data_IF_095253362823
#
_entry.id   IF_095253362823
#
_cell.length_a   1.000
_cell.length_b   1.000
_cell.length_c   1.000
_cell.angle_alpha   90.00
_cell.angle_beta   90.00
_cell.angle_gamma   90.00
#
_symmetry.space_group_name_H-M   'P 1'
#
loop_
_entity.id
_entity.type
_entity.pdbx_description
1 polymer ?
#
# COMPACT_ATOMS: atom_id res chain seq x y z
N UNK A 1 -4.71 20.66 0.79
CA UNK A 1 -3.58 20.00 0.86
C UNK A 1 -3.10 19.29 2.23
N UNK A 2 -3.54 19.52 3.32
CA UNK A 2 -3.69 18.21 4.77
C UNK A 2 -3.97 16.91 4.36
N UNK A 3 -5.29 16.84 3.62
CA UNK A 3 -6.13 15.75 3.88
C UNK A 3 -5.33 14.43 2.34
N UNK A 4 -4.46 15.54 1.93
CA UNK A 4 -4.04 14.25 0.91
C UNK A 4 -2.43 13.89 1.52
N UNK A 5 -2.41 14.79 1.96
CA UNK A 5 -0.45 14.25 2.66
C UNK A 5 -0.72 12.81 4.10
N UNK A 6 -2.24 13.46 4.30
CA UNK A 6 -2.65 11.91 5.35
C UNK A 6 -2.85 10.91 5.16
N UNK A 7 -3.62 11.04 3.68
CA UNK A 7 -4.27 9.96 2.79
C UNK A 7 -2.97 8.91 2.43
N UNK A 8 -1.73 9.59 1.76
CA UNK A 8 -0.63 9.15 1.29
C UNK A 8 -0.02 8.94 3.19
N UNK A 9 0.02 9.33 3.85
CA UNK A 9 0.77 8.47 5.13
C UNK A 9 -0.30 7.58 5.49
N UNK A 10 -1.68 7.15 5.64
CA UNK A 10 -2.36 5.98 6.04
C UNK A 10 -2.00 5.30 5.08
N UNK A 11 -2.01 5.03 3.93
CA UNK A 11 -1.27 4.51 2.99
C UNK A 11 0.11 3.68 3.05
N UNK A 12 0.68 4.44 3.24
CA UNK A 12 2.36 4.33 3.74
C UNK A 12 2.04 3.41 5.11
N UNK A 13 1.35 3.92 6.36
CA UNK A 13 1.58 2.75 7.36
C UNK A 13 1.10 1.45 7.21
N UNK A 14 -0.74 1.27 5.96
CA UNK A 14 -0.75 0.68 5.76
C UNK A 14 -0.42 -0.60 4.77
N UNK A 15 0.92 0.34 3.98
CA UNK A 15 1.94 -0.74 3.14
C UNK A 15 2.91 -1.39 4.43
N UNK A 16 2.89 -0.74 5.38
CA UNK A 16 4.05 -1.04 6.72
C UNK A 16 3.87 -2.32 7.33
N UNK A 17 2.97 -2.49 7.84
CA UNK A 17 1.15 -2.64 8.33
C UNK A 17 1.27 -4.37 7.67
N UNK A 18 1.17 -4.53 6.23
CA UNK A 18 0.69 -5.29 5.09
C UNK A 18 2.33 -6.14 5.18
N UNK A 19 3.49 -5.44 5.02
CA UNK A 19 4.62 -5.95 5.20
C UNK A 19 5.10 -6.93 6.38
N UNK A 20 4.79 -6.08 7.72
CA UNK A 20 4.82 -7.07 9.00
C UNK A 20 4.01 -8.19 8.71
N UNK A 21 2.94 -8.14 8.75
CA UNK A 21 1.87 -9.35 8.71
C UNK A 21 2.36 -10.29 7.57
N UNK A 22 2.99 -9.92 6.66
CA UNK A 22 3.95 -11.30 5.37
C UNK A 22 4.62 -11.64 6.21
N UNK A 23 5.36 -11.13 7.15
CA UNK A 23 6.79 -11.79 8.08
C UNK A 23 6.11 -12.52 9.19
N UNK A 24 5.44 -12.36 9.32
CA UNK A 24 4.29 -13.00 10.70
C UNK A 24 3.68 -14.06 9.98
N UNK A 25 3.13 -13.81 9.09
CA UNK A 25 2.44 -15.20 8.28
C UNK A 25 3.89 -16.19 7.79
N UNK A 26 4.89 -15.80 7.65
CA UNK A 26 6.21 -16.41 6.62
C UNK A 26 7.01 -17.56 7.71
N UNK A 27 7.01 -16.59 9.48
CA UNK A 27 7.40 -16.95 10.44
C UNK A 27 6.56 -18.29 11.12
N UNK A 28 5.08 -18.09 11.11
CA UNK A 28 4.36 -18.91 11.59
C UNK A 28 4.04 -20.30 10.49
N UNK A 29 4.36 -20.19 9.18
CA UNK A 29 4.62 -21.21 8.84
C UNK A 29 6.06 -21.94 8.71
N UNK A 30 7.10 -21.61 9.72
CA UNK A 30 8.44 -22.07 9.17
C UNK A 30 7.99 -22.95 10.70
N UNK A 31 7.16 -22.50 11.89
CA UNK A 31 6.98 -23.01 13.21
C UNK A 31 5.85 -23.75 13.17
N UNK A 32 5.05 -24.17 11.82
CA UNK A 32 3.90 -25.08 11.85
C UNK A 32 3.12 -24.26 12.43
N UNK A 33 2.97 -22.99 12.90
CA UNK A 33 1.97 -22.78 13.29
C UNK A 33 0.52 -22.32 12.35
N UNK A 34 0.02 -22.81 12.35
CA UNK A 34 -1.52 -22.89 11.79
C UNK A 34 -2.36 -21.96 12.20
N UNK A 35 -2.80 -21.55 13.44
CA UNK A 35 -3.30 -20.53 13.89
C UNK A 35 -2.71 -19.00 13.42
N UNK A 36 -1.70 -19.37 13.87
CA UNK A 36 -1.04 -18.20 13.41
C UNK A 36 -0.90 -17.12 12.07
N UNK A 37 -0.70 -17.93 11.16
CA UNK A 37 -0.99 -18.64 9.59
C UNK A 37 -2.04 -17.90 8.92
N UNK A 38 -3.50 -18.23 9.80
CA UNK A 38 -4.61 -18.06 9.06
C UNK A 38 -4.62 -16.68 9.85
N UNK A 39 -4.40 -16.17 11.17
CA UNK A 39 -4.48 -14.82 11.64
C UNK A 39 -4.03 -13.62 10.57
N UNK A 40 -2.69 -13.94 10.41
CA UNK A 40 -1.83 -13.09 9.51
C UNK A 40 -2.84 -13.15 8.36
N UNK A 41 -3.48 -14.09 7.39
CA UNK A 41 -3.66 -14.27 6.22
C UNK A 41 -5.16 -13.23 6.35
N UNK A 42 -5.94 -13.56 7.26
CA UNK A 42 -6.97 -12.62 7.57
C UNK A 42 -6.94 -11.10 7.76
N UNK A 43 -5.57 -10.87 8.40
CA UNK A 43 -5.27 -9.22 8.46
C UNK A 43 -4.76 -8.85 7.63
N UNK A 44 -3.68 -9.40 6.85
CA UNK A 44 -3.55 -9.07 5.43
C UNK A 44 -5.02 -8.49 4.16
N UNK A 45 -5.95 -9.38 4.24
CA UNK A 45 -7.07 -9.09 3.50
C UNK A 45 -7.43 -7.93 4.05
N UNK A 46 -8.01 -7.94 5.31
CA UNK A 46 -8.28 -6.40 5.97
C UNK A 46 -7.78 -5.25 5.17
N UNK A 47 -6.61 -5.00 5.45
CA UNK A 47 -5.31 -4.28 5.54
C UNK A 47 -5.58 -4.05 3.70
N UNK A 48 -5.41 -5.08 2.43
CA UNK A 48 -5.72 -4.91 1.17
C UNK A 48 -6.89 -4.05 0.85
N UNK A 49 -8.06 -3.93 1.71
CA UNK A 49 -9.01 -3.67 1.42
C UNK A 49 -9.18 -2.17 2.11
N UNK A 50 -8.87 -1.86 3.01
CA UNK A 50 -8.39 -0.71 3.63
C UNK A 50 -7.57 0.07 2.22
N UNK A 51 -6.41 -0.52 1.96
CA UNK A 51 -5.60 0.23 0.87
C UNK A 51 -6.06 0.87 -0.04
N UNK A 52 -7.30 -0.50 -1.01
CA UNK A 52 -8.70 -0.22 -1.59
C UNK A 52 -9.33 1.34 -1.31
N UNK A 53 -9.61 1.42 -0.31
CA UNK A 53 -10.30 2.86 -0.14
C UNK A 53 -9.94 3.86 0.45
N UNK A 54 -8.26 3.75 0.70
CA UNK A 54 -7.51 5.08 0.88
C UNK A 54 -6.83 5.16 -0.49
N UNK A 55 -6.94 4.62 -1.84
CA UNK A 55 -6.78 4.79 -3.12
C UNK A 55 -7.78 5.13 -3.86
N UNK A 56 -9.06 5.42 -3.53
CA UNK A 56 -10.11 5.60 -3.87
C UNK A 56 -10.50 7.04 -3.51
N UNK A 57 -10.22 7.50 -2.06
CA UNK A 57 -10.17 8.45 -1.07
C UNK A 57 -8.89 9.57 -1.70
N UNK A 58 -7.88 9.08 -2.30
CA UNK A 58 -6.69 9.83 -2.85
C UNK A 58 -7.15 10.24 -4.22
N UNK A 59 -7.57 9.58 -5.08
CA UNK A 59 -8.11 9.67 -6.08
C UNK A 59 -9.28 10.88 -5.96
N UNK A 60 -10.32 10.90 -5.42
CA UNK A 60 -10.88 11.86 -4.98
C UNK A 60 -10.86 13.25 -4.79
N UNK A 61 -9.24 13.20 -3.71
CA UNK A 61 -8.94 14.30 -3.41
C UNK A 61 -7.79 14.57 -4.63
N UNK A 62 -7.41 14.03 -5.38
CA UNK A 62 -6.93 15.11 -6.43
C UNK A 62 -7.71 15.33 -7.75
N UNK A 63 -8.45 14.51 -7.68
CA UNK A 63 -9.78 15.39 -8.46
C UNK A 63 -10.13 16.70 -8.17
N UNK A 64 -10.19 16.62 -6.54
CA UNK A 64 -11.12 17.92 -5.91
C UNK A 64 -9.72 18.77 -6.14
N UNK A 65 -8.23 18.32 -6.05
CA UNK A 65 -7.49 19.67 -6.03
C UNK A 65 -7.55 20.02 -7.50
N UNK A 66 -7.69 19.19 -8.35
CA UNK A 66 -7.62 19.30 -10.04
C UNK A 66 -8.74 20.31 -10.23
N UNK A 67 -9.59 20.52 -9.90
CA UNK A 67 -10.56 21.56 -9.92
C UNK A 67 -10.25 22.91 -9.24
N UNK A 68 -9.97 22.85 -7.70
CA UNK A 68 -9.20 23.92 -7.34
C UNK A 68 -8.54 24.61 -8.16
N UNK A 69 -7.50 23.75 -9.29
CA UNK A 69 -6.83 24.56 -9.44
C UNK A 69 -6.93 25.07 -11.03
N UNK A 70 -7.59 24.72 -11.83
CA UNK A 70 -8.49 25.22 -12.96
C UNK A 70 -10.01 25.07 -13.13
N UNK A 71 -10.11 26.13 -13.87
CA UNK A 71 -11.39 26.44 -14.44
C UNK A 71 -12.56 25.55 -15.51
N UNK A 72 -11.03 24.84 -16.52
CA UNK A 72 -11.01 24.00 -17.60
C UNK A 72 -9.90 22.18 -17.46
N UNK A 73 -10.66 21.23 -17.12
CA UNK A 73 -10.04 19.93 -17.10
C UNK A 73 -8.06 20.06 -17.47
N UNK A 74 -8.04 20.42 -16.49
CA UNK A 74 -6.60 19.80 -15.63
C UNK A 74 -6.23 18.95 -15.50
N UNK A 75 -5.09 18.43 -16.07
CA UNK A 75 -4.71 16.97 -15.98
C UNK A 75 -4.78 16.17 -14.64
N UNK A 76 -5.45 14.90 -14.89
CA UNK A 76 -5.81 14.49 -13.15
C UNK A 76 -5.05 13.78 -12.71
N UNK A 77 -3.59 13.78 -13.00
CA UNK A 77 -2.51 13.52 -12.40
C UNK A 77 -1.44 14.13 -11.50
N UNK A 78 -1.33 13.59 -10.78
CA UNK A 78 -0.96 14.30 -9.15
C UNK A 78 0.72 14.96 -9.83
N UNK A 79 1.46 14.45 -10.71
CA UNK A 79 2.30 14.60 -11.14
C UNK A 79 2.15 15.84 -11.52
N UNK A 80 1.53 16.22 -12.36
CA UNK A 80 1.45 17.76 -13.33
C UNK A 80 0.50 18.55 -12.23
N UNK A 81 -0.26 17.90 -11.65
CA UNK A 81 -1.04 19.10 -10.31
C UNK A 81 0.04 19.74 -9.62
N UNK A 82 1.30 19.13 -9.12
CA UNK A 82 2.28 19.40 -8.17
C UNK A 82 3.22 20.74 -8.89
N UNK A 83 3.21 21.13 -10.26
CA UNK A 83 3.57 21.99 -10.85
C UNK A 83 3.09 23.59 -10.85
N UNK A 84 1.55 23.16 -10.40
CA UNK A 84 0.46 24.10 -9.98
C UNK A 84 0.68 25.00 -8.60
N UNK A 85 1.39 24.49 -7.68
CA UNK A 85 1.47 24.44 -6.26
C UNK A 85 2.38 25.35 -5.73
N UNK A 86 2.38 26.02 -4.63
CA UNK A 86 3.41 26.52 -4.12
C UNK A 86 4.28 25.76 -3.87
N UNK A 87 5.70 25.88 -4.05
CA UNK A 87 6.96 25.49 -3.70
C UNK A 87 6.74 24.43 -3.07
N UNK A 88 6.78 24.68 -1.46
CA UNK A 88 6.65 24.23 -0.55
C UNK A 88 5.58 23.14 -0.30
N UNK A 89 4.56 23.60 -0.95
CA UNK A 89 3.72 22.35 -0.84
C UNK A 89 3.59 20.88 -2.14
N UNK A 90 4.12 21.77 -3.36
CA UNK A 90 4.72 20.33 -4.02
C UNK A 90 5.68 20.06 -3.80
N UNK A 91 7.04 20.08 -2.92
CA UNK A 91 7.86 19.39 -2.84
C UNK A 91 7.22 18.67 -1.43
N UNK A 92 6.73 19.26 -0.32
CA UNK A 92 6.49 18.40 0.78
C UNK A 92 5.44 16.90 0.16
N UNK A 93 4.75 17.51 -1.06
CA UNK A 93 3.75 16.21 -1.93
C UNK A 93 4.42 14.83 -2.38
N UNK A 94 5.30 15.90 -3.30
CA UNK A 94 6.16 14.82 -3.64
C UNK A 94 7.12 13.71 -3.14
N UNK A 95 7.55 14.55 -1.87
CA UNK A 95 8.69 13.91 -1.05
C UNK A 95 7.54 12.45 -0.22
N UNK A 96 6.31 12.93 0.11
CA UNK A 96 5.48 11.74 0.57
C UNK A 96 5.08 11.02 -0.52
N UNK A 97 4.68 10.94 -1.85
CA UNK A 97 4.47 10.05 -2.72
C UNK A 97 5.76 9.32 -3.01
N UNK A 98 6.99 9.85 -3.10
CA UNK A 98 8.46 9.18 -2.89
C UNK A 98 8.36 8.18 -2.03
N UNK A 99 7.95 8.50 -0.61
CA UNK A 99 7.94 7.63 0.64
C UNK A 99 6.96 6.26 0.55
N UNK A 100 5.31 6.97 -0.22
CA UNK A 100 4.90 5.74 0.12
C UNK A 100 5.94 4.74 -1.17
N UNK A 101 5.75 5.53 -2.26
CA UNK A 101 6.08 4.38 -3.21
C UNK A 101 7.29 2.94 -3.37
N UNK A 102 8.57 4.07 -2.51
CA UNK A 102 9.16 2.85 -1.77
C UNK A 102 8.89 1.80 -0.65
N UNK A 103 8.05 2.71 0.25
CA UNK A 103 7.00 1.40 0.90
C UNK A 103 6.11 0.79 0.25
N UNK A 104 5.34 0.88 -0.42
CA UNK A 104 4.50 -0.27 -1.20
C UNK A 104 5.69 -1.30 -2.11
N UNK A 105 6.66 -0.85 -2.70
CA UNK A 105 7.62 -1.76 -3.60
C UNK A 105 7.99 -2.89 -2.40
N UNK A 106 8.59 -1.97 -1.35
CA UNK A 106 9.52 -2.88 -0.20
C UNK A 106 8.18 -3.99 0.41
N UNK A 107 6.82 -3.60 0.13
CA UNK A 107 5.44 -4.36 0.75
C UNK A 107 5.19 -5.69 0.14
N UNK A 108 5.33 -5.02 -1.61
CA UNK A 108 4.84 -6.30 -2.61
C UNK A 108 6.02 -6.84 -3.39
N UNK A 109 7.32 -6.86 -2.33
CA UNK A 109 8.68 -7.90 -2.77
C UNK A 109 8.39 -8.60 -1.16
N UNK A 110 8.16 -8.60 -0.32
CA UNK A 110 8.04 -9.34 1.00
C UNK A 110 6.85 -10.01 0.64
N UNK A 111 5.27 -9.39 -0.17
CA UNK A 111 4.36 -10.10 -0.52
C UNK A 111 5.01 -11.08 -1.06
N UNK A 112 5.74 -10.89 -2.17
CA UNK A 112 5.94 -12.26 -3.24
C UNK A 112 6.54 -13.56 -2.79
N UNK A 113 7.52 -12.89 -2.10
CA UNK A 113 8.60 -13.96 -0.98
C UNK A 113 7.43 -15.06 -0.45
N UNK A 114 6.49 -14.22 0.56
CA UNK A 114 5.50 -15.12 0.82
C UNK A 114 4.78 -15.90 0.17
N UNK A 115 4.10 -15.42 -0.99
CA UNK A 115 3.47 -16.31 -1.58
C UNK A 115 3.98 -17.55 -2.05
N UNK A 116 5.59 -17.24 -2.71
CA UNK A 116 6.17 -18.44 -3.03
C UNK A 116 6.35 -19.35 -1.94
N UNK A 117 6.67 -18.99 -0.78
CA UNK A 117 6.80 -19.99 0.40
C UNK A 117 5.60 -20.85 0.58
N UNK A 118 4.06 -20.07 0.59
CA UNK A 118 2.74 -20.55 0.92
C UNK A 118 2.42 -22.03 -0.64
N UNK A 119 3.25 -21.34 -2.01
CA UNK A 119 3.19 -22.48 -2.91
C UNK A 119 3.92 -23.74 -2.91
N UNK A 120 5.31 -23.26 -2.45
CA UNK A 120 6.15 -24.72 -2.17
C UNK A 120 5.52 -25.65 -1.23
N UNK A 121 5.28 -24.81 0.28
CA UNK A 121 4.51 -25.64 1.50
C UNK A 121 3.47 -26.59 0.77
N UNK A 122 2.65 -25.86 0.35
CA UNK A 122 1.47 -26.37 -0.38
C UNK A 122 1.57 -28.08 -1.44
N UNK A 123 2.88 -27.51 -2.73
CA UNK A 123 3.41 -28.72 -3.37
C UNK A 123 3.83 -29.20 -2.53
N UNK A 124 4.54 -29.71 -1.44
CA UNK A 124 5.32 -30.39 -0.71
C UNK A 124 4.64 -31.24 0.03
N UNK A 125 3.26 -30.66 0.65
CA UNK A 125 2.37 -31.28 1.31
C UNK A 125 1.37 -32.41 0.39
N UNK A 126 1.29 -31.92 -1.03
CA UNK A 126 0.66 -32.81 -1.90
C UNK A 126 1.73 -34.03 -2.23
N UNK A 127 2.84 -33.40 -2.07
CA UNK A 127 4.19 -34.41 -2.69
C UNK A 127 4.22 -35.57 -1.54
N UNK A 128 3.92 -35.89 0.07
CA UNK A 128 4.16 -36.53 0.77
C UNK A 128 2.57 -37.14 0.92
N UNK A 129 1.48 -37.17 -0.12
CA UNK A 129 0.16 -37.74 0.29
C UNK A 129 0.13 -38.70 -0.89
#
# INVERSE_FOLDING_TARGET
MEQLCRILTDQEETCKQLAACAQEQQQALRQGDGPGFVRASLTQAHLARRLYFLEEERRAAVDALAHSLSEESAPDDLATLLEKLPEADAERLAARSRDLQATAEKAAAVQRVNAQMVQTNIQLAAALT
#
